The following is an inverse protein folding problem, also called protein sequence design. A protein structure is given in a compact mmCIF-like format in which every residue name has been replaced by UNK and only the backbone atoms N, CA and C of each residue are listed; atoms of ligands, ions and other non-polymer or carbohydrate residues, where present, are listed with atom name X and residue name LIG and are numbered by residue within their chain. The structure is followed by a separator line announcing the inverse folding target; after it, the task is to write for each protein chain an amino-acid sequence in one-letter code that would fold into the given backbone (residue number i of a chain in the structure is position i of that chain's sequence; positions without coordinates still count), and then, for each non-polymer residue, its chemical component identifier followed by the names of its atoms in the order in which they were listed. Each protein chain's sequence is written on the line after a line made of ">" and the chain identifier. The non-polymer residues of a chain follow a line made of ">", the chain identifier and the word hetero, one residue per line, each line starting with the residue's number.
data_IF_514137644545
#
_entry.id   IF_514137644545
#
_cell.length_a   1.000
_cell.length_b   1.000
_cell.length_c   1.000
_cell.angle_alpha   90.00
_cell.angle_beta   90.00
_cell.angle_gamma   90.00
#
_symmetry.space_group_name_H-M   'P 1'
#
loop_
_entity.id
_entity.type
_entity.pdbx_description
1 polymer ?
#
# COMPACT_ATOMS: atom_id res chain seq x y z
N UNK A 1 10.58 -5.97 15.01
CA UNK A 1 12.08 -5.78 16.56
C UNK A 1 12.54 -4.08 16.43
N UNK A 2 12.75 -3.52 17.20
CA UNK A 2 12.88 -2.00 17.33
C UNK A 2 14.61 -1.31 16.61
N UNK A 3 15.12 -2.88 16.81
CA UNK A 3 16.83 -2.33 16.01
C UNK A 3 17.11 -3.74 15.75
N UNK A 4 18.14 -4.05 15.19
CA UNK A 4 18.30 -3.40 13.69
C UNK A 4 17.11 -3.10 12.76
N UNK A 5 17.20 -2.19 12.20
CA UNK A 5 15.62 -2.27 11.33
C UNK A 5 15.66 -3.29 10.47
N UNK A 6 14.09 -3.97 10.02
CA UNK A 6 14.56 -4.65 8.81
C UNK A 6 15.34 -4.45 7.46
N UNK A 7 15.21 -3.29 7.41
CA UNK A 7 16.00 -2.94 6.35
C UNK A 7 17.41 -2.78 6.39
N UNK A 8 18.36 -3.02 7.35
CA UNK A 8 19.49 -3.38 7.30
C UNK A 8 19.97 -4.75 7.31
N UNK A 9 18.52 -5.48 7.97
CA UNK A 9 19.15 -7.28 7.82
C UNK A 9 18.63 -7.50 6.13
N UNK A 10 17.81 -7.19 5.56
CA UNK A 10 17.76 -7.13 4.33
C UNK A 10 18.36 -6.52 3.39
N UNK A 11 19.56 -5.34 3.29
CA UNK A 11 20.54 -5.15 2.84
C UNK A 11 21.72 -6.13 2.69
N UNK A 12 22.52 -6.49 3.98
CA UNK A 12 23.12 -7.41 4.44
C UNK A 12 23.07 -8.80 3.82
N UNK A 13 21.53 -9.42 3.67
CA UNK A 13 20.83 -10.76 2.77
C UNK A 13 21.43 -10.43 1.39
N UNK A 14 21.00 -9.05 0.72
CA UNK A 14 21.50 -8.63 -0.42
C UNK A 14 22.33 -8.50 -0.87
N UNK A 15 23.48 -8.10 -0.24
CA UNK A 15 24.98 -8.31 -0.47
C UNK A 15 25.25 -6.39 -0.82
N UNK A 16 23.83 -6.01 -0.89
CA UNK A 16 24.26 -4.79 -1.64
C UNK A 16 25.68 -3.74 -1.86
N UNK A 17 25.65 -3.96 -0.22
CA UNK A 17 27.07 -3.24 -0.04
C UNK A 17 26.78 -1.98 1.16
N UNK A 18 27.90 -0.84 1.37
CA UNK A 18 26.87 -0.07 1.96
C UNK A 18 26.26 1.05 1.67
N UNK A 19 24.87 0.69 2.08
CA UNK A 19 23.65 1.61 1.15
C UNK A 19 22.68 2.01 2.23
N UNK A 20 22.08 3.31 2.28
CA UNK A 20 21.17 3.66 3.57
C UNK A 20 20.26 3.14 3.18
N UNK A 21 19.79 2.52 4.54
CA UNK A 21 18.26 1.90 4.93
C UNK A 21 17.93 2.26 5.95
N UNK A 22 15.97 2.67 5.79
CA UNK A 22 15.43 2.70 7.10
C UNK A 22 13.73 1.73 6.93
N UNK A 23 13.37 1.48 8.41
CA UNK A 23 12.34 1.07 8.14
C UNK A 23 11.39 2.62 8.21
N UNK A 24 10.15 2.10 7.57
CA UNK A 24 8.94 3.36 7.68
C UNK A 24 7.35 2.60 8.43
N UNK A 25 6.81 3.47 9.27
CA UNK A 25 5.71 2.76 10.09
C UNK A 25 4.60 3.59 9.93
N UNK A 26 3.91 3.23 8.85
CA UNK A 26 2.33 3.41 8.48
C UNK A 26 1.21 2.35 8.25
N UNK A 27 1.63 1.40 8.86
CA UNK A 27 0.84 0.11 8.62
C UNK A 27 0.60 -0.33 7.66
N UNK A 28 -0.55 -0.44 6.79
CA UNK A 28 -0.85 -1.04 5.97
C UNK A 28 -0.88 0.01 4.72
N UNK A 29 -0.89 1.71 4.90
CA UNK A 29 -0.42 2.47 3.98
C UNK A 29 1.42 2.71 3.75
N UNK A 30 1.76 1.67 5.01
CA UNK A 30 3.24 2.21 4.74
C UNK A 30 4.06 1.60 3.11
N UNK A 31 3.69 0.88 2.80
CA UNK A 31 4.26 0.71 0.98
C UNK A 31 3.88 1.99 0.07
N UNK A 32 3.08 2.44 0.64
CA UNK A 32 2.65 3.87 -0.53
C UNK A 32 3.52 5.12 -0.01
N UNK A 33 3.39 5.23 1.31
CA UNK A 33 4.45 6.03 2.11
C UNK A 33 5.93 6.09 1.91
N UNK A 34 6.35 4.88 1.98
CA UNK A 34 7.63 4.56 1.77
C UNK A 34 8.39 4.92 -0.19
N UNK A 35 6.97 4.36 -0.91
CA UNK A 35 6.99 5.06 -2.25
C UNK A 35 7.24 6.26 -2.59
N UNK A 36 6.15 6.99 -1.98
CA UNK A 36 6.05 8.78 -1.95
C UNK A 36 7.81 9.58 -1.90
N UNK A 37 8.32 9.00 -0.60
CA UNK A 37 9.52 8.81 0.33
C UNK A 37 10.75 8.89 -0.85
N UNK A 38 10.76 7.85 -1.09
CA UNK A 38 11.66 7.03 -2.41
C UNK A 38 12.17 8.05 -3.64
N UNK A 39 10.40 8.48 -4.21
CA UNK A 39 10.50 9.32 -5.17
C UNK A 39 10.63 10.85 -4.89
N UNK A 40 11.10 11.16 -3.22
CA UNK A 40 11.65 12.32 -2.99
C UNK A 40 12.94 12.62 -2.92
N UNK A 41 13.55 11.24 -2.57
CA UNK A 41 15.06 11.36 -2.55
C UNK A 41 16.06 11.18 -4.05
N UNK A 42 14.96 10.07 -5.18
CA UNK A 42 15.55 10.12 -6.26
C UNK A 42 15.40 11.61 -7.22
N UNK A 43 14.37 12.43 -6.71
CA UNK A 43 13.99 13.42 -7.80
C UNK A 43 15.13 15.08 -7.25
N UNK A 44 15.33 14.64 -6.12
CA UNK A 44 16.81 15.17 -5.57
C UNK A 44 17.58 15.26 -6.45
N UNK A 45 18.27 13.80 -6.63
CA UNK A 45 19.37 13.44 -7.14
C UNK A 45 20.36 12.58 -5.81
N UNK A 46 20.01 12.52 -5.03
CA UNK A 46 20.42 11.86 -3.74
C UNK A 46 20.92 10.35 -4.56
N UNK A 47 19.97 9.94 -4.87
CA UNK A 47 19.84 8.76 -5.30
C UNK A 47 19.05 8.11 -6.53
N UNK A 48 19.90 7.04 -6.98
CA UNK A 48 19.65 6.68 -8.38
C UNK A 48 18.37 5.37 -8.52
N UNK A 49 18.32 4.63 -7.87
CA UNK A 49 17.97 3.40 -7.64
C UNK A 49 17.51 3.10 -6.13
N UNK A 50 16.15 3.17 -5.71
CA UNK A 50 15.63 2.29 -4.26
C UNK A 50 14.91 1.41 -4.20
N UNK A 51 15.22 0.33 -3.64
CA UNK A 51 14.56 -0.91 -3.03
C UNK A 51 13.23 -0.39 -2.21
N UNK A 52 12.21 -0.26 -2.47
CA UNK A 52 10.92 -0.04 -1.75
C UNK A 52 10.43 -1.60 -1.14
N UNK A 53 10.24 -2.11 0.09
CA UNK A 53 9.90 -3.09 0.22
C UNK A 53 8.44 -3.13 1.48
N UNK A 54 7.20 -3.66 0.85
CA UNK A 54 6.46 -4.22 2.21
C UNK A 54 6.44 -5.05 2.27
N UNK A 55 6.33 -5.70 4.02
CA UNK A 55 6.49 -6.63 4.42
C UNK A 55 6.28 -7.02 5.90
N UNK A 56 5.07 -7.91 5.85
CA UNK A 56 4.42 -8.08 7.34
C UNK A 56 4.06 -9.84 7.43
N UNK A 57 4.29 -9.65 8.71
CA UNK A 57 4.45 -11.45 9.47
C UNK A 57 2.84 -11.00 10.29
N UNK A 58 1.66 -10.94 9.57
CA UNK A 58 0.54 -10.38 10.33
C UNK A 58 0.22 -12.05 11.06
N UNK A 59 0.54 -13.29 10.75
CA UNK A 59 0.09 -14.55 11.91
C UNK A 59 0.65 -14.15 13.08
N UNK A 60 1.81 -13.46 13.21
CA UNK A 60 2.99 -13.74 14.63
C UNK A 60 1.84 -12.74 15.75
N UNK A 61 1.44 -11.52 15.06
CA UNK A 61 0.27 -11.00 16.43
C UNK A 61 -0.81 -11.10 16.24
N UNK A 62 -1.44 -11.86 15.02
CA UNK A 62 -2.63 -12.24 15.25
C UNK A 62 -3.53 -13.01 16.59
N UNK A 63 -4.34 -12.76 16.93
CA UNK A 63 -5.22 -13.92 18.03
C UNK A 63 -6.04 -14.42 17.44
N UNK A 64 -5.36 -15.79 16.98
CA UNK A 64 -5.95 -16.85 16.42
C UNK A 64 -7.26 -17.33 16.75
N UNK A 65 -7.29 -16.99 18.21
CA UNK A 65 -9.03 -17.19 19.15
C UNK A 65 -10.21 -16.24 18.71
N UNK A 66 -9.49 -15.04 18.27
CA UNK A 66 -10.63 -13.79 17.80
C UNK A 66 -10.87 -14.26 16.16
N UNK A 67 -12.15 -14.50 15.85
CA UNK A 67 -12.67 -15.04 14.94
C UNK A 67 -12.87 -13.86 14.26
N UNK A 68 -13.50 -12.55 14.43
CA UNK A 68 -13.31 -10.94 13.92
C UNK A 68 -12.26 -10.78 13.27
N UNK A 69 -11.16 -10.89 13.57
CA UNK A 69 -9.39 -10.74 13.41
C UNK A 69 -8.94 -12.21 12.53
N UNK A 70 -9.00 -13.23 13.09
CA UNK A 70 -8.03 -14.47 12.63
C UNK A 70 -8.19 -14.76 10.92
N UNK A 71 -9.58 -14.33 10.34
CA UNK A 71 -9.93 -14.86 9.12
C UNK A 71 -9.49 -13.54 8.40
N UNK A 72 -8.85 -12.90 8.50
CA UNK A 72 -8.71 -11.46 7.88
C UNK A 72 -7.51 -11.41 7.17
N UNK A 73 -6.22 -11.23 7.95
CA UNK A 73 -4.93 -11.76 7.73
C UNK A 73 -3.84 -12.71 7.21
N UNK A 74 -3.11 -12.25 6.23
CA UNK A 74 -2.28 -13.20 6.06
C UNK A 74 -0.99 -12.38 6.46
N UNK A 75 0.02 -12.97 5.86
CA UNK A 75 2.06 -13.23 6.13
C UNK A 75 1.91 -12.59 4.45
N UNK A 76 3.03 -11.54 4.25
CA UNK A 76 3.21 -12.00 2.63
C UNK A 76 4.60 -10.90 2.87
N UNK A 77 5.58 -10.48 1.49
CA UNK A 77 6.34 -9.67 1.20
C UNK A 77 6.18 -9.29 -0.42
N UNK A 78 6.19 -8.19 -0.65
CA UNK A 78 6.22 -7.63 -2.08
C UNK A 78 7.43 -6.53 -2.16
N UNK A 79 8.21 -6.31 -3.42
CA UNK A 79 8.79 -4.84 -3.19
C UNK A 79 9.23 -4.49 -4.77
N UNK A 80 9.62 -3.44 -5.07
CA UNK A 80 9.57 -2.94 -6.11
C UNK A 80 11.07 -2.07 -6.03
N UNK A 81 11.72 -1.76 -7.50
CA UNK A 81 12.73 -0.86 -7.11
C UNK A 81 12.48 0.23 -8.18
N UNK A 82 12.25 1.52 -7.72
CA UNK A 82 12.07 2.60 -7.83
C UNK A 82 13.46 3.10 -8.73
N UNK A 83 13.49 4.11 -10.27
CA UNK A 83 14.08 5.01 -10.59
C UNK A 83 13.69 5.84 -11.46
N UNK A 84 14.75 6.58 -12.07
CA UNK A 84 14.42 7.63 -12.72
C UNK A 84 13.80 7.11 -14.20
N UNK A 85 12.89 7.98 -14.41
CA UNK A 85 11.65 7.15 -15.95
C UNK A 85 12.10 8.70 -16.70
N UNK A 86 11.35 8.00 -17.55
CA UNK A 86 10.82 9.33 -18.92
C UNK A 86 10.14 10.46 -18.58
N UNK A 87 10.14 11.36 -18.70
CA UNK A 87 9.21 12.84 -18.65
C UNK A 87 7.94 12.33 -19.09
N UNK A 88 7.20 12.75 -17.91
CA UNK A 88 5.23 12.41 -17.50
C UNK A 88 5.40 10.84 -17.37
N UNK A 89 6.33 9.97 -17.32
CA UNK A 89 6.16 8.66 -16.39
C UNK A 89 6.55 8.95 -14.92
N UNK A 90 5.76 7.60 -14.43
CA UNK A 90 6.60 7.70 -12.53
C UNK A 90 5.34 7.83 -12.08
N UNK A 91 5.51 8.46 -10.33
CA UNK A 91 4.43 8.95 -10.17
C UNK A 91 4.24 10.59 -10.09
N UNK A 92 2.85 10.87 -10.93
CA UNK A 92 2.61 11.53 -11.49
C UNK A 92 1.61 12.71 -10.18
N UNK A 93 0.79 12.16 -8.88
CA UNK A 93 0.28 12.82 -7.96
C UNK A 93 0.22 12.00 -7.30
N UNK A 94 0.22 12.23 -5.69
CA UNK A 94 -0.35 11.29 -4.53
C UNK A 94 -0.90 12.44 -3.51
N UNK A 95 -0.83 11.66 -2.55
CA UNK A 95 -1.65 12.02 -0.83
C UNK A 95 -1.41 11.30 0.08
N UNK A 96 -1.10 11.90 0.89
CA UNK A 96 -1.02 10.74 2.63
C UNK A 96 -1.33 11.73 3.46
N UNK A 97 -2.13 10.95 4.40
CA UNK A 97 -2.63 11.87 5.66
C UNK A 97 -3.06 10.66 6.89
N UNK A 98 -2.90 11.41 7.71
CA UNK A 98 -3.32 10.62 9.28
C UNK A 98 -4.43 10.92 10.23
N UNK A 99 -5.13 10.42 11.11
CA UNK A 99 -6.06 11.05 12.25
C UNK A 99 -5.90 10.13 13.10
N UNK A 100 -4.89 10.17 14.22
CA UNK A 100 -4.76 9.72 15.15
C UNK A 100 -6.01 9.55 16.33
N UNK A 101 -6.71 10.44 16.26
CA UNK A 101 -8.22 10.29 17.21
C UNK A 101 -8.47 8.78 16.93
N UNK A 102 -8.19 7.41 15.64
CA UNK A 102 -8.92 6.60 15.40
C UNK A 102 -7.78 5.56 15.66
N UNK A 103 -6.39 5.76 16.46
CA UNK A 103 -5.67 4.67 16.88
C UNK A 103 -5.93 3.67 17.87
N UNK A 104 -7.18 4.10 18.93
CA UNK A 104 -7.85 2.77 19.42
C UNK A 104 -8.64 1.99 18.90
N UNK A 105 -8.88 2.27 17.14
CA UNK A 105 -9.69 1.22 16.68
C UNK A 105 -9.02 0.36 15.51
N UNK A 106 -7.55 0.66 15.45
CA UNK A 106 -6.93 -0.61 15.41
C UNK A 106 -5.17 -0.76 15.76
N UNK A 107 -4.92 -1.37 16.68
CA UNK A 107 -3.96 -1.30 17.41
C UNK A 107 -2.95 -2.58 17.69
N UNK A 108 -2.12 -2.37 18.03
CA UNK A 108 -0.83 -3.91 18.82
C UNK A 108 -1.45 -3.31 19.94
N UNK A 109 -1.60 -4.23 20.69
CA UNK A 109 -2.14 -4.31 22.32
C UNK A 109 -0.42 -4.52 22.61
N UNK A 110 0.00 -4.09 23.78
CA UNK A 110 1.43 -3.96 24.38
C UNK A 110 1.61 -4.86 25.32
N UNK A 111 0.38 -5.56 26.21
CA UNK A 111 0.22 -6.13 27.31
C UNK A 111 0.74 -7.64 26.56
N UNK A 112 -0.61 -7.84 25.49
CA UNK A 112 -0.76 -9.36 24.84
C UNK A 112 -0.41 -9.83 23.53
N UNK A 113 0.38 -8.60 23.16
CA UNK A 113 1.26 -8.74 22.01
C UNK A 113 0.39 -9.14 20.75
N UNK A 114 -0.69 -8.74 20.84
CA UNK A 114 -1.98 -9.07 20.00
C UNK A 114 -2.86 -7.99 19.16
N UNK A 115 -2.51 -7.83 17.53
CA UNK A 115 -3.71 -6.99 17.16
C UNK A 115 -4.88 -6.90 17.55
N UNK A 116 -5.82 -5.74 17.70
CA UNK A 116 -6.79 -5.14 18.58
C UNK A 116 -7.68 -4.45 17.31
N UNK A 117 -8.76 -4.79 17.18
CA UNK A 117 -9.45 -4.16 15.75
C UNK A 117 -10.82 -4.02 16.25
N UNK A 118 -11.14 -2.83 16.54
CA UNK A 118 -12.92 -2.24 16.05
C UNK A 118 -13.27 -2.58 14.93
N UNK A 119 -13.55 -3.53 14.14
CA UNK A 119 -14.41 -3.64 12.99
C UNK A 119 -15.19 -3.13 12.20
N UNK A 120 -16.42 -2.76 12.88
CA UNK A 120 -16.97 -1.69 12.34
C UNK A 120 -16.64 -0.17 12.22
N UNK A 121 -15.62 0.33 13.29
CA UNK A 121 -14.83 2.06 13.03
C UNK A 121 -14.13 2.15 12.16
N UNK A 122 -13.37 0.99 12.21
CA UNK A 122 -12.27 0.35 11.01
C UNK A 122 -13.14 0.84 9.32
N UNK A 123 -13.74 0.05 9.34
CA UNK A 123 -14.57 -0.46 7.81
C UNK A 123 -15.59 0.72 7.59
N UNK A 124 -16.21 1.65 8.83
CA UNK A 124 -16.61 3.22 7.86
C UNK A 124 -15.28 4.20 8.07
N UNK A 125 -14.55 4.00 8.29
CA UNK A 125 -13.22 4.85 7.85
C UNK A 125 -12.55 4.81 6.58
N UNK A 126 -12.46 3.05 6.19
CA UNK A 126 -11.73 2.52 4.96
C UNK A 126 -12.97 2.83 3.93
N UNK A 127 -14.24 2.72 4.05
CA UNK A 127 -14.92 2.64 2.50
C UNK A 127 -14.79 4.34 2.50
N UNK A 128 -14.67 5.34 3.73
CA UNK A 128 -14.95 6.88 3.17
C UNK A 128 -13.39 7.39 2.50
N UNK A 129 -12.31 6.85 3.30
CA UNK A 129 -10.87 7.28 3.27
C UNK A 129 -10.49 6.91 1.76
N UNK A 130 -10.32 5.28 1.49
CA UNK A 130 -10.12 4.72 0.38
C UNK A 130 -10.85 5.31 -0.85
N UNK A 131 -11.76 5.44 -0.98
CA UNK A 131 -12.74 6.59 -2.18
C UNK A 131 -12.62 7.94 -2.27
N UNK A 132 -12.26 8.59 -1.63
CA UNK A 132 -12.17 10.31 -0.69
C UNK A 132 -10.56 10.31 -1.32
N UNK A 133 -9.81 9.65 -0.95
CA UNK A 133 -8.34 9.75 -1.52
C UNK A 133 -7.87 9.25 -2.93
N UNK A 134 -8.75 8.23 -3.64
CA UNK A 134 -8.82 7.52 -4.69
C UNK A 134 -9.24 8.89 -5.63
N UNK A 135 -10.30 9.70 -5.53
CA UNK A 135 -10.49 10.48 -6.27
C UNK A 135 -10.52 11.92 -6.22
N UNK A 136 -9.12 12.06 -5.00
CA UNK A 136 -8.55 13.71 -4.78
C UNK A 136 -6.88 13.34 -5.45
N UNK A 137 -6.59 12.46 -5.37
CA UNK A 137 -5.26 12.05 -6.56
C UNK A 137 -5.21 11.97 -7.83
N UNK A 138 -6.46 10.95 -8.34
CA UNK A 138 -7.29 11.05 -9.39
C UNK A 138 -7.25 12.97 -9.82
N UNK A 139 -7.99 13.51 -9.81
CA UNK A 139 -8.55 14.95 -10.04
C UNK A 139 -7.15 15.62 -9.53
N UNK A 140 -6.31 15.81 -8.58
CA UNK A 140 -4.82 16.66 -8.50
C UNK A 140 -3.78 16.22 -9.72
N UNK A 141 -4.13 14.91 -10.02
CA UNK A 141 -3.36 14.53 -11.37
C UNK A 141 -3.92 15.21 -12.73
N UNK A 142 -5.19 16.11 -12.98
CA UNK A 142 -5.60 16.42 -13.76
C UNK A 142 -6.45 15.53 -14.57
N UNK A 143 -6.87 14.03 -13.98
CA UNK A 143 -6.96 13.04 -14.19
C UNK A 143 -9.09 12.66 -14.13
N UNK A 144 -9.15 11.61 -14.78
CA UNK A 144 -11.02 11.61 -14.50
C UNK A 144 -10.87 9.93 -14.67
N UNK A 145 -11.78 9.51 -14.23
CA UNK A 145 -11.89 7.44 -13.64
C UNK A 145 -11.56 7.16 -15.31
N UNK A 146 -12.18 7.75 -16.32
CA UNK A 146 -11.85 7.12 -17.93
C UNK A 146 -10.48 7.37 -18.22
N UNK A 147 -9.52 7.91 -17.72
CA UNK A 147 -8.08 7.81 -17.61
C UNK A 147 -7.52 6.95 -17.13
N UNK A 148 -7.79 5.96 -15.91
CA UNK A 148 -7.47 4.74 -15.40
C UNK A 148 -7.84 3.92 -16.25
N UNK A 149 -6.18 3.24 -16.49
CA UNK A 149 -5.97 1.41 -16.59
C UNK A 149 -6.26 0.35 -15.39
N UNK A 150 -5.79 1.05 -14.64
CA UNK A 150 -6.10 -0.24 -13.48
C UNK A 150 -6.13 0.28 -12.00
N UNK A 151 -6.96 -0.10 -11.01
CA UNK A 151 -7.14 0.29 -9.86
C UNK A 151 -5.99 -0.77 -8.73
N UNK A 152 -5.63 -0.43 -8.21
CA UNK A 152 -4.45 -1.27 -7.34
C UNK A 152 -5.01 -1.01 -5.83
N UNK A 153 -6.26 -1.56 -5.29
CA UNK A 153 -6.56 -1.11 -3.59
C UNK A 153 -5.81 -1.93 -2.82
N UNK A 154 -5.20 -1.42 -1.75
CA UNK A 154 -5.38 -2.08 -0.60
C UNK A 154 -5.98 -3.51 -0.42
N UNK A 155 -5.45 -4.06 -0.05
CA UNK A 155 -6.27 -5.67 -0.03
C UNK A 155 -6.89 -5.89 1.39
N UNK A 156 -7.63 -4.86 1.92
CA UNK A 156 -8.10 -5.28 3.00
C UNK A 156 -9.28 -6.16 3.31
N UNK A 157 -10.48 -5.92 2.64
CA UNK A 157 -11.87 -6.45 2.41
C UNK A 157 -12.36 -6.29 0.67
N UNK A 158 -13.09 -7.46 0.58
CA UNK A 158 -13.58 -7.18 -1.13
C UNK A 158 -14.54 -6.23 -0.91
N UNK A 159 -15.53 -5.75 0.26
CA UNK A 159 -16.36 -4.38 0.17
C UNK A 159 -15.95 -3.60 0.08
N UNK A 160 -14.59 -3.25 1.14
CA UNK A 160 -13.94 -1.72 1.11
C UNK A 160 -13.63 -1.46 -0.47
N UNK A 161 -12.98 -2.18 -1.09
CA UNK A 161 -12.48 -2.22 -2.39
C UNK A 161 -13.14 -1.88 -3.73
N UNK A 162 -14.42 -2.71 -3.62
CA UNK A 162 -15.77 -2.36 -4.18
C UNK A 162 -16.26 -0.76 -4.18
N UNK A 163 -16.52 -0.70 -2.88
CA UNK A 163 -17.03 0.57 -2.26
C UNK A 163 -16.03 1.73 -3.27
N UNK A 164 -14.57 1.48 -2.74
CA UNK A 164 -13.63 2.69 -3.02
C UNK A 164 -13.73 2.62 -5.22
N UNK A 165 -13.85 1.54 -5.69
CA UNK A 165 -14.15 1.22 -6.88
C UNK A 165 -14.71 2.00 -7.62
N UNK A 166 -16.29 1.87 -6.95
CA UNK A 166 -18.19 2.54 -7.02
C UNK A 166 -17.86 3.82 -7.23
N UNK A 167 -16.92 4.44 -6.00
CA UNK A 167 -16.72 6.11 -5.76
C UNK A 167 -16.03 6.63 -6.54
N UNK A 168 -14.78 5.93 -7.24
CA UNK A 168 -13.94 6.28 -8.38
C UNK A 168 -14.43 6.53 -9.64
N UNK A 169 -15.67 5.35 -9.81
CA UNK A 169 -16.75 5.85 -11.23
C UNK A 169 -16.23 4.41 -12.21
N UNK A 170 -14.92 3.41 -11.75
CA UNK A 170 -14.00 2.52 -12.56
C UNK A 170 -14.62 1.00 -12.47
N UNK A 171 -14.67 0.50 -13.49
CA UNK A 171 -15.13 -1.01 -14.31
C UNK A 171 -14.27 -1.61 -13.05
N UNK A 172 -15.04 -3.05 -12.91
CA UNK A 172 -14.73 -4.24 -12.13
C UNK A 172 -13.29 -4.68 -12.35
N UNK A 173 -13.47 -5.14 -14.19
CA UNK A 173 -12.00 -5.91 -14.45
C UNK A 173 -11.09 -4.64 -14.65
N UNK A 174 -11.11 -2.80 -14.11
CA UNK A 174 -9.82 -2.29 -13.63
C UNK A 174 -9.43 -2.21 -12.08
N UNK A 175 -10.16 -3.43 -11.99
CA UNK A 175 -9.56 -3.52 -10.12
C UNK A 175 -8.90 -4.71 -10.34
N UNK A 176 -7.68 -4.62 -9.55
CA UNK A 176 -6.80 -5.77 -9.06
C UNK A 176 -7.59 -6.32 -7.80
N UNK A 177 -7.55 -7.63 -7.93
CA UNK A 177 -8.16 -8.38 -6.41
C UNK A 177 -7.04 -9.75 -6.33
N UNK A 178 -6.45 -9.51 -5.27
CA UNK A 178 -5.98 -10.50 -4.64
C UNK A 178 -5.94 -11.45 -2.94
N UNK A 179 -6.92 -10.59 -2.41
CA UNK A 179 -7.19 -10.38 -0.97
C UNK A 179 -7.96 -12.31 -1.20
N UNK A 180 -8.28 -12.87 -2.01
CA UNK A 180 -9.14 -13.97 -1.91
C UNK A 180 -7.75 -14.88 -2.02
N UNK A 181 -6.42 -14.73 -2.41
CA UNK A 181 -5.44 -15.57 -2.03
C UNK A 181 -4.70 -15.58 -0.93
N UNK A 182 -4.41 -14.50 -0.65
CA UNK A 182 -3.53 -13.64 0.22
C UNK A 182 -4.10 -13.63 1.56
N UNK A 183 -5.20 -13.32 1.61
CA UNK A 183 -5.74 -12.16 2.53
C UNK A 183 -5.58 -10.38 2.60
N UNK A 184 -5.64 -10.14 3.55
CA UNK A 184 -4.92 -8.79 3.90
C UNK A 184 -3.65 -9.65 4.83
N UNK A 185 -2.64 -8.75 3.49
CA UNK A 185 -0.61 -8.71 3.65
C UNK A 185 -0.40 -7.67 4.17
N UNK A 186 -0.75 -6.54 4.97
CA UNK A 186 -0.86 -4.81 5.39
C UNK A 186 0.15 -4.60 4.23
N UNK A 187 1.14 -3.72 4.58
CA UNK A 187 1.83 -2.88 3.19
C UNK A 187 1.92 -4.01 2.30
N UNK A 188 2.11 -5.30 2.17
CA UNK A 188 2.43 -6.35 1.25
C UNK A 188 1.37 -6.56 0.01
N UNK A 189 0.42 -6.25 0.75
CA UNK A 189 -0.59 -6.00 -0.72
C UNK A 189 -0.51 -5.12 -1.60
N UNK A 190 -0.08 -4.52 -1.76
CA UNK A 190 0.02 -3.59 -3.09
C UNK A 190 0.64 -4.07 -4.11
N UNK A 191 2.13 -4.14 -3.53
CA UNK A 191 3.33 -4.59 -4.67
C UNK A 191 2.91 -6.21 -5.05
N UNK A 192 2.13 -6.78 -4.20
CA UNK A 192 1.85 -8.38 -4.42
C UNK A 192 0.55 -8.59 -5.57
N UNK A 193 -0.31 -7.21 -5.57
CA UNK A 193 -1.32 -7.30 -6.66
C UNK A 193 -0.64 -6.78 -8.02
N UNK A 194 0.21 -5.91 -7.81
CA UNK A 194 0.97 -5.21 -8.40
C UNK A 194 1.67 -6.46 -9.80
N UNK A 195 2.74 -7.03 -8.72
CA UNK A 195 3.26 -8.08 -9.68
C UNK A 195 1.87 -8.98 -9.81
N UNK A 196 1.22 -9.73 -9.61
CA UNK A 196 0.34 -10.27 -10.26
C UNK A 196 -0.63 -9.68 -11.35
N UNK A 197 -0.83 -8.61 -11.35
CA UNK A 197 -1.54 -7.72 -12.71
C UNK A 197 -0.10 -7.74 -13.91
N UNK A 198 0.80 -7.36 -13.60
CA UNK A 198 2.56 -7.87 -14.15
C UNK A 198 2.38 -9.16 -14.71
N UNK A 199 1.96 -10.35 -14.05
CA UNK A 199 2.35 -11.75 -14.58
C UNK A 199 1.30 -11.79 -15.50
N UNK A 200 -0.35 -11.29 -15.03
CA UNK A 200 -1.67 -11.67 -15.96
C UNK A 200 -1.10 -10.63 -17.08
N UNK A 201 -0.20 -10.03 -17.21
CA UNK A 201 0.13 -9.03 -18.76
C UNK A 201 -1.09 -8.19 -18.72
N UNK A 202 -1.96 -7.73 -17.64
CA UNK A 202 -2.47 -6.26 -17.53
C UNK A 202 -1.53 -4.88 -16.91
N UNK A 203 -0.73 -5.06 -16.74
CA UNK A 203 0.03 -3.54 -16.98
C UNK A 203 0.89 -3.54 -17.89
N UNK A 204 0.59 -2.77 -18.94
CA UNK A 204 1.37 -1.97 -19.85
C UNK A 204 2.30 -0.71 -19.64
N UNK A 205 3.14 -0.32 -20.40
CA UNK A 205 3.88 0.79 -20.78
C UNK A 205 2.59 1.84 -20.90
N UNK A 206 3.02 2.71 -20.13
CA UNK A 206 2.09 4.24 -20.64
C UNK A 206 0.33 3.77 -19.55
N UNK A 207 0.85 2.48 -18.66
CA UNK A 207 -0.74 2.83 -18.11
C UNK A 207 -0.66 3.61 -16.69
N UNK A 208 -1.90 4.11 -16.56
CA UNK A 208 -2.50 5.10 -15.24
C UNK A 208 -2.79 4.19 -14.37
N UNK A 209 -2.12 3.71 -13.29
CA UNK A 209 -2.43 3.10 -12.43
C UNK A 209 -2.54 4.10 -11.15
N UNK A 210 -4.13 3.86 -10.32
CA UNK A 210 -4.39 4.21 -9.20
C UNK A 210 -4.04 3.49 -8.09
N UNK A 211 -2.74 3.80 -6.63
CA UNK A 211 -2.68 3.15 -5.69
C UNK A 211 -3.43 3.51 -4.61
N UNK A 212 -4.41 3.03 -3.93
CA UNK A 212 -4.76 3.50 -2.33
C UNK A 212 -4.57 2.29 -1.47
N UNK A 213 -4.49 3.17 0.03
CA UNK A 213 -4.63 2.28 1.17
C UNK A 213 -4.85 2.73 2.52
N UNK A 214 -5.63 2.57 3.30
CA UNK A 214 -5.13 3.17 5.23
C UNK A 214 -4.71 1.39 5.62
N UNK A 215 -4.21 2.29 7.06
CA UNK A 215 -3.88 1.10 8.06
C UNK A 215 -4.34 1.75 9.47
N UNK A 216 -3.58 0.93 10.16
CA UNK A 216 -3.66 1.86 11.19
C UNK A 216 -2.65 2.85 12.25
N UNK A 217 -3.78 4.07 12.73
CA UNK A 217 -2.84 5.10 13.10
C UNK A 217 -4.08 5.87 13.57
N UNK A 218 -5.19 6.01 13.02
CA UNK A 218 -5.09 5.65 11.07
C UNK A 218 -4.27 6.59 10.92
N UNK A 219 -4.17 5.71 9.47
CA UNK A 219 -3.26 6.36 7.93
C UNK A 219 -4.23 5.80 6.66
N UNK A 220 -3.25 6.93 5.98
CA UNK A 220 -3.57 7.01 4.25
C UNK A 220 -3.03 6.89 3.64
N UNK A 221 -3.18 6.37 2.09
CA UNK A 221 -2.38 6.75 1.09
C UNK A 221 -2.36 6.59 -0.43
N UNK A 222 -2.38 7.61 -0.98
CA UNK A 222 -3.32 7.16 -2.52
C UNK A 222 -1.87 8.16 -3.72
N UNK A 223 -1.50 7.11 -4.78
CA UNK A 223 -0.97 7.68 -5.77
C UNK A 223 -1.48 7.15 -6.92
N UNK A 224 -1.11 8.43 -7.95
CA UNK A 224 -1.18 7.84 -9.52
C UNK A 224 -0.11 7.85 -9.76
N UNK A 225 -0.16 6.88 -10.92
CA UNK A 225 1.68 5.87 -11.62
C UNK A 225 1.02 6.47 -12.92
N UNK A 226 1.98 6.96 -13.83
CA UNK A 226 1.89 6.54 -15.42
C UNK A 226 3.70 5.28 -15.85
N UNK A 227 2.18 4.50 -15.64
CA UNK A 227 3.60 3.31 -15.43
C UNK A 227 4.33 3.00 -16.90
N UNK A 228 5.97 2.83 -16.63
CA UNK A 228 6.85 2.74 -17.61
C UNK A 228 8.25 3.31 -17.27
N UNK A 229 9.13 2.80 -18.19
CA UNK A 229 10.53 3.26 -17.68
C UNK A 229 11.00 4.44 -18.34
#
# INVERSE_FOLDING_TARGET
>A
MPFPSVANILQERLGTGKVATMDQLAACSGFMYSMITAKQYIQSGDYKHILVVGADKLSKITDMSDRSTAVLFGDGAGAVVMGEVAEGRGIISYEMGSDGSGGKYLYLDRETGKLKMNGREVFKFAVRIMGDASTRVVEKAGLSSEDIDLFVPHQANIRIMESARERLGIEREKMSVSVNKYGNTSAASIPLSINQELQNGKIKDDDTLVLVGFGGGLTWGAIVIKWGK
#
